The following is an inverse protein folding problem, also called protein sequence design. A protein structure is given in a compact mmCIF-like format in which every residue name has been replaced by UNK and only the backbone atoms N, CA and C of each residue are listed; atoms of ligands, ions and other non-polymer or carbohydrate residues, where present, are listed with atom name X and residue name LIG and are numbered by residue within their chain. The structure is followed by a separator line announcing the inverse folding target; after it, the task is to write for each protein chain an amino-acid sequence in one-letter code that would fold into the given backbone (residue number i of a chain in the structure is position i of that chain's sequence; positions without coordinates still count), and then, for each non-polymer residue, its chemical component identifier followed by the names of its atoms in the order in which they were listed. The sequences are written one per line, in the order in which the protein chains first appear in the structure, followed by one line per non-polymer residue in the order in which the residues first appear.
data_IF_443833944692
#
_entry.id   IF_443833944692
#
_cell.length_a   1.000
_cell.length_b   1.000
_cell.length_c   1.000
_cell.angle_alpha   90.00
_cell.angle_beta   90.00
_cell.angle_gamma   90.00
#
_symmetry.space_group_name_H-M   'P 1'
#
loop_
_entity.id
_entity.type
_entity.pdbx_description
1 polymer ?
#
# COMPACT_ATOMS: atom_id res chain seq x y z
N UNK A 1 -24.24 5.51 -6.75
CA UNK A 1 -22.72 4.65 -6.94
C UNK A 1 -21.93 4.45 -6.21
N UNK A 2 -20.93 3.56 -5.54
CA UNK A 2 -19.96 3.35 -4.39
C UNK A 2 -18.83 4.24 -4.95
N UNK A 3 -18.30 4.94 -5.18
CA UNK A 3 -16.86 5.50 -5.36
C UNK A 3 -15.79 5.00 -4.07
N UNK A 4 -14.75 4.60 -4.45
CA UNK A 4 -13.93 4.27 -3.97
C UNK A 4 -12.78 5.25 -3.78
N UNK A 5 -11.77 5.49 -2.56
CA UNK A 5 -10.69 6.35 -2.63
C UNK A 5 -10.00 5.85 -2.50
N UNK A 6 -8.72 5.89 -3.79
CA UNK A 6 -7.50 5.30 -3.87
C UNK A 6 -6.61 6.24 -3.66
N UNK A 7 -5.15 6.02 -4.02
CA UNK A 7 -3.98 6.47 -3.51
C UNK A 7 -3.71 6.50 -4.52
N UNK A 8 -3.35 8.00 -5.61
CA UNK A 8 -2.97 7.60 -6.66
C UNK A 8 -1.15 8.21 -6.86
N UNK A 9 -0.13 7.92 -7.95
CA UNK A 9 0.91 8.03 -8.12
C UNK A 9 1.31 9.17 -7.48
N UNK A 10 0.86 10.42 -7.25
CA UNK A 10 1.23 11.64 -7.07
C UNK A 10 1.26 11.95 -4.98
N UNK A 11 0.12 10.24 -4.60
CA UNK A 11 0.31 10.25 -3.08
C UNK A 11 -0.61 11.00 -2.94
N UNK A 12 -1.93 11.69 -3.78
CA UNK A 12 -3.21 12.02 -3.25
C UNK A 12 -4.16 11.53 -3.59
N UNK A 13 -5.49 11.30 -2.72
CA UNK A 13 -6.42 10.65 -2.72
C UNK A 13 -7.52 10.78 -4.07
N UNK A 14 -7.58 10.11 -5.10
CA UNK A 14 -8.51 10.22 -5.76
C UNK A 14 -10.07 9.41 -6.02
N UNK A 15 -10.99 9.58 -6.22
CA UNK A 15 -12.01 8.54 -6.78
C UNK A 15 -12.07 7.95 -7.20
N UNK A 16 -12.62 6.28 -7.49
CA UNK A 16 -11.97 5.43 -8.32
C UNK A 16 -13.51 4.59 -8.26
N UNK A 17 -14.42 3.94 -9.50
CA UNK A 17 -15.26 2.92 -9.46
C UNK A 17 -14.45 1.89 -9.16
N UNK A 18 -13.31 0.92 -8.91
CA UNK A 18 -13.25 0.12 -8.54
C UNK A 18 -12.48 0.45 -7.25
N UNK A 19 -12.38 -0.87 -6.45
CA UNK A 19 -11.40 -0.63 -4.82
C UNK A 19 -10.22 -0.87 -4.88
N UNK A 20 -9.61 -1.25 -5.97
CA UNK A 20 -8.00 -1.36 -5.67
C UNK A 20 -7.67 -2.67 -5.78
N UNK A 21 -6.53 -2.95 -6.10
CA UNK A 21 -6.03 -4.58 -5.64
C UNK A 21 -5.11 -4.32 -4.99
N UNK A 22 -4.64 -3.29 -4.78
CA UNK A 22 -3.15 -3.43 -3.43
C UNK A 22 -3.99 -2.85 -2.01
N UNK A 23 -3.49 -2.88 -0.65
CA UNK A 23 -3.89 -2.29 0.40
C UNK A 23 -2.53 -1.68 1.18
N UNK A 24 -2.28 -0.79 1.42
CA UNK A 24 -1.44 -0.02 2.26
C UNK A 24 -2.14 0.39 3.33
N UNK A 25 -1.24 1.22 4.25
CA UNK A 25 -1.40 2.35 5.65
C UNK A 25 -0.96 3.39 5.78
N UNK A 26 -1.34 4.31 5.68
CA UNK A 26 -1.10 5.64 5.15
C UNK A 26 -0.01 6.32 6.88
N UNK A 27 -0.13 5.86 7.55
CA UNK A 27 0.73 5.79 8.86
C UNK A 27 1.75 5.85 8.54
N UNK A 28 1.89 3.85 7.94
CA UNK A 28 3.43 3.25 7.87
C UNK A 28 3.96 3.34 6.60
N UNK A 29 3.69 4.10 5.57
CA UNK A 29 3.52 4.89 4.36
C UNK A 29 4.07 3.09 3.74
N UNK A 30 3.43 1.94 4.16
CA UNK A 30 3.55 0.60 3.96
C UNK A 30 2.30 0.12 2.87
N UNK A 31 3.16 -0.21 1.28
CA UNK A 31 1.81 -1.17 0.92
C UNK A 31 1.83 -2.49 0.81
N UNK A 32 1.03 -3.57 0.04
CA UNK A 32 0.99 -4.61 0.29
C UNK A 32 -0.25 -5.48 -0.33
N UNK A 33 -0.49 -6.61 -0.43
CA UNK A 33 -1.35 -7.27 -1.03
C UNK A 33 -2.32 -7.65 -0.18
N UNK A 34 -3.60 -7.46 -0.20
CA UNK A 34 -4.79 -7.54 1.01
C UNK A 34 -4.53 -8.85 1.38
N UNK A 35 -3.99 -10.11 1.11
CA UNK A 35 -4.06 -11.35 1.38
C UNK A 35 -2.98 -11.83 2.08
N UNK A 36 -2.04 -10.30 2.56
CA UNK A 36 -0.90 -10.88 3.24
C UNK A 36 -0.81 -10.81 4.41
N UNK A 37 -0.49 -12.11 4.97
CA UNK A 37 -0.61 -12.11 6.44
C UNK A 37 -0.14 -11.11 7.42
N UNK A 38 0.57 -10.21 6.49
CA UNK A 38 1.20 -9.03 7.64
C UNK A 38 0.04 -7.94 7.96
N UNK A 39 -0.78 -7.80 6.84
CA UNK A 39 -1.93 -6.87 6.81
C UNK A 39 -3.09 -7.80 7.79
N UNK A 40 -3.19 -9.04 7.93
CA UNK A 40 -4.16 -9.42 8.45
C UNK A 40 -3.89 -9.50 9.87
N UNK A 41 -2.47 -9.92 9.68
CA UNK A 41 -1.91 -9.32 11.29
C UNK A 41 -2.24 -8.37 12.23
N UNK A 42 -2.14 -7.09 10.84
CA UNK A 42 -2.28 -5.68 11.13
C UNK A 42 -3.82 -5.55 11.71
N UNK A 43 -4.50 -5.85 10.35
CA UNK A 43 -6.13 -6.13 11.03
C UNK A 43 -6.44 -6.61 12.70
N UNK A 44 -5.94 -8.17 12.90
CA UNK A 44 -6.11 -8.69 13.86
C UNK A 44 -5.30 -7.50 15.08
N UNK A 45 -4.81 -6.70 14.90
CA UNK A 45 -4.21 -5.78 16.24
C UNK A 45 -5.66 -4.74 16.38
N UNK A 46 -6.00 -4.96 15.53
CA UNK A 46 -7.09 -3.74 16.09
C UNK A 46 -7.09 -2.11 15.59
N UNK A 47 -5.77 -1.92 15.74
CA UNK A 47 -6.10 -0.56 15.10
C UNK A 47 -6.06 0.03 13.82
N UNK A 48 -6.32 -0.79 12.75
CA UNK A 48 -5.96 -0.31 11.54
C UNK A 48 -6.70 -0.20 10.33
N UNK A 49 -7.99 -0.10 11.04
CA UNK A 49 -8.58 0.39 9.81
C UNK A 49 -8.98 1.37 9.10
N UNK A 50 -9.30 2.36 10.51
CA UNK A 50 -9.27 4.04 9.97
C UNK A 50 -8.24 4.59 8.90
N UNK A 51 -7.47 3.96 8.31
CA UNK A 51 -6.08 4.52 8.29
C UNK A 51 -5.61 4.21 7.03
N UNK A 52 -5.91 2.63 6.58
CA UNK A 52 -6.26 1.57 5.33
C UNK A 52 -6.53 2.52 4.31
N UNK A 53 -5.28 2.65 3.20
CA UNK A 53 -5.49 3.42 1.75
C UNK A 53 -5.41 1.83 0.74
N UNK A 54 -5.81 1.84 -0.29
CA UNK A 54 -5.90 1.15 -1.10
C UNK A 54 -5.67 1.90 -2.75
N UNK A 55 -4.85 1.20 -3.32
CA UNK A 55 -3.84 1.55 -4.72
C UNK A 55 -4.30 0.89 -5.72
N UNK A 56 -4.65 1.31 -6.79
CA UNK A 56 -4.59 0.49 -8.11
C UNK A 56 -4.06 -0.84 -8.36
N UNK A 57 -2.42 -0.43 -8.48
CA UNK A 57 -1.48 -1.11 -8.67
C UNK A 57 0.14 -1.24 -7.93
N UNK A 58 1.03 -1.69 -8.22
CA UNK A 58 2.34 -1.15 -7.16
C UNK A 58 2.65 -0.18 -7.80
N UNK A 59 2.72 0.66 -8.80
CA UNK A 59 3.49 1.49 -9.51
C UNK A 59 3.27 2.61 -8.75
N UNK A 60 1.93 3.08 -8.28
CA UNK A 60 1.28 4.64 -8.32
C UNK A 60 1.92 4.50 -6.55
N UNK A 61 1.43 3.25 -6.09
CA UNK A 61 2.01 2.99 -4.44
C UNK A 61 3.40 3.26 -4.25
N UNK A 62 4.33 3.18 -5.53
CA UNK A 62 5.82 3.28 -5.36
C UNK A 62 5.56 4.64 -5.37
N UNK A 63 5.38 5.03 -6.33
CA UNK A 63 5.27 6.87 -6.80
C UNK A 63 4.92 7.35 -5.63
N UNK A 64 3.75 7.16 -5.13
CA UNK A 64 3.70 7.98 -3.91
C UNK A 64 4.10 7.90 -2.76
N UNK A 65 5.42 6.79 -2.75
CA UNK A 65 6.45 6.70 -1.61
C UNK A 65 5.80 6.01 -0.63
N UNK A 66 5.38 4.69 -0.79
CA UNK A 66 4.48 4.12 0.06
C UNK A 66 6.13 2.58 -0.37
N UNK A 67 6.38 2.45 0.50
CA UNK A 67 7.17 1.17 0.64
C UNK A 67 6.63 -0.18 0.61
N UNK A 68 6.68 -1.44 -0.36
CA UNK A 68 6.65 -2.38 -0.06
C UNK A 68 6.47 -3.43 1.20
N UNK A 69 5.96 -4.05 1.35
CA UNK A 69 5.79 -5.12 2.47
C UNK A 69 7.29 -6.11 2.23
N UNK A 70 8.05 -6.57 2.93
CA UNK A 70 9.12 -7.13 2.81
C UNK A 70 7.96 -8.77 3.35
N UNK A 71 6.99 -8.51 3.87
CA UNK A 71 6.34 -10.23 3.69
C UNK A 71 5.81 -11.12 2.74
N UNK A 72 4.94 -10.54 2.18
CA UNK A 72 4.24 -10.49 1.01
C UNK A 72 4.95 -10.31 -0.85
N UNK A 73 5.80 -9.20 -0.47
CA UNK A 73 6.46 -9.33 -1.54
C UNK A 73 7.71 -8.38 -0.99
N UNK A 74 8.62 -9.77 -0.86
CA UNK A 74 10.36 -9.72 -0.86
C UNK A 74 11.09 -9.28 -1.98
N UNK A 75 10.34 -9.43 -3.07
CA UNK A 75 11.05 -8.99 -4.24
C UNK A 75 10.86 -7.57 -4.38
N UNK A 76 9.83 -7.15 -4.54
CA UNK A 76 9.43 -5.54 -4.57
C UNK A 76 10.45 -4.84 -3.13
N UNK A 77 10.67 -5.22 -2.41
CA UNK A 77 11.19 -4.83 -1.35
C UNK A 77 12.37 -5.21 -1.16
N UNK A 78 13.22 -5.90 -1.67
CA UNK A 78 14.70 -6.03 -2.11
C UNK A 78 14.89 -5.11 -3.05
N UNK A 79 14.04 -4.82 -4.52
CA UNK A 79 14.25 -3.64 -5.17
C UNK A 79 14.24 -2.44 -4.68
N UNK A 80 12.90 -2.32 -3.58
CA UNK A 80 13.00 -0.69 -2.72
C UNK A 80 14.63 -0.40 -2.33
N UNK A 81 14.74 -1.24 -1.95
CA UNK A 81 15.89 -1.22 -0.92
C UNK A 81 17.10 -1.11 -1.34
N UNK A 82 17.57 -1.62 -2.70
CA UNK A 82 18.53 -1.41 -3.49
C UNK A 82 18.09 0.24 -4.34
N UNK A 83 17.26 0.56 -4.48
CA UNK A 83 16.42 1.74 -5.14
C UNK A 83 16.97 3.23 -4.02
N UNK A 84 16.91 2.90 -2.63
CA UNK A 84 16.62 3.77 -1.57
C UNK A 84 18.05 3.90 -0.79
N UNK A 85 18.75 2.77 -1.05
CA UNK A 85 20.58 2.65 -0.52
C UNK A 85 21.25 3.39 -1.44
N UNK A 86 20.69 5.04 -2.15
CA UNK A 86 22.20 6.03 -1.94
C UNK A 86 21.73 6.89 -1.19
N UNK A 87 22.64 6.98 -0.38
CA UNK A 87 23.30 8.18 0.68
C UNK A 87 24.25 7.57 1.52
#
# INVERSE_FOLDING_TARGET
MRTWTLIGASGQPYESAVPGTLGGHRRARIYGRLDCAAARRAIARGGYVRHRVFFLNEADARAAGYRPCAVCMPQAYAAWKRSAGCG
#
